data_IF_455238221951
#
_entry.id   IF_455238221951
#
_cell.length_a   1.000
_cell.length_b   1.000
_cell.length_c   1.000
_cell.angle_alpha   90.00
_cell.angle_beta   90.00
_cell.angle_gamma   90.00
#
_symmetry.space_group_name_H-M   'P 1'
#
loop_
_entity.id
_entity.type
_entity.pdbx_description
1 polymer ?
#
# COMPACT_ATOMS: atom_id res chain seq x y z
N UNK A 1 0.05 -20.37 -21.09
CA UNK A 1 1.00 -19.03 -22.19
C UNK A 1 1.05 -18.39 -21.00
N UNK A 2 -0.05 -17.44 -20.76
CA UNK A 2 0.02 -16.13 -19.32
C UNK A 2 0.18 -16.60 -18.35
N UNK A 3 0.26 -17.96 -17.43
CA UNK A 3 0.54 -18.30 -16.34
C UNK A 3 2.11 -18.61 -16.65
N UNK A 4 2.89 -19.33 -17.09
CA UNK A 4 3.89 -19.28 -17.54
C UNK A 4 5.04 -17.61 -17.94
N UNK A 5 4.45 -17.02 -18.23
CA UNK A 5 4.84 -15.55 -18.31
C UNK A 5 5.19 -15.37 -16.93
N UNK A 6 3.69 -15.52 -16.07
CA UNK A 6 4.08 -14.63 -14.46
C UNK A 6 5.25 -15.34 -13.81
N UNK A 7 5.34 -16.65 -14.27
CA UNK A 7 5.76 -18.19 -13.21
C UNK A 7 7.77 -17.15 -13.94
N UNK A 8 7.65 -17.01 -14.88
CA UNK A 8 8.95 -16.57 -15.51
C UNK A 8 9.53 -15.55 -14.98
N UNK A 9 8.48 -14.38 -14.87
CA UNK A 9 8.45 -13.30 -14.32
C UNK A 9 9.52 -12.89 -12.64
N UNK A 10 8.65 -14.43 -11.88
CA UNK A 10 8.55 -14.55 -10.70
C UNK A 10 10.42 -14.54 -9.87
N UNK A 11 11.23 -14.77 -11.09
CA UNK A 11 12.80 -14.88 -11.00
C UNK A 11 13.20 -13.45 -11.10
N UNK A 12 12.58 -12.70 -12.11
CA UNK A 12 13.10 -11.48 -12.35
C UNK A 12 12.63 -10.52 -11.30
N UNK A 13 11.44 -10.59 -10.37
CA UNK A 13 10.97 -9.58 -9.49
C UNK A 13 11.61 -9.65 -8.43
N UNK A 14 12.17 -7.95 -7.84
CA UNK A 14 13.08 -7.95 -6.94
C UNK A 14 12.62 -8.52 -5.60
N UNK A 15 13.20 -8.52 -4.95
CA UNK A 15 13.34 -8.87 -3.29
C UNK A 15 12.40 -8.18 -2.43
N UNK A 16 11.96 -6.73 -3.18
CA UNK A 16 11.10 -5.77 -2.34
C UNK A 16 9.68 -5.96 -2.40
N UNK A 17 9.45 -6.52 -3.70
CA UNK A 17 7.92 -7.65 -3.49
C UNK A 17 7.68 -8.19 -2.40
N UNK A 18 6.85 -7.69 -1.38
CA UNK A 18 6.51 -9.13 -0.65
C UNK A 18 6.51 -10.52 -0.96
N UNK A 19 5.24 -10.36 -1.34
CA UNK A 19 5.15 -11.51 -2.61
C UNK A 19 5.63 -11.45 -4.13
N UNK A 20 6.14 -13.06 -4.50
CA UNK A 20 6.43 -13.70 -5.65
C UNK A 20 4.98 -14.03 -6.60
N UNK A 21 5.03 -13.38 -7.90
CA UNK A 21 4.16 -13.99 -8.64
C UNK A 21 3.17 -15.31 -8.57
N UNK A 22 2.22 -15.75 -8.63
CA UNK A 22 1.35 -16.86 -8.52
C UNK A 22 0.97 -16.97 -9.75
N UNK A 23 0.73 -18.42 -10.06
CA UNK A 23 -0.11 -18.80 -11.57
C UNK A 23 -1.61 -17.94 -11.05
N UNK A 24 -2.22 -17.55 -12.37
CA UNK A 24 -3.48 -17.41 -12.60
C UNK A 24 -4.88 -18.17 -11.98
N UNK A 25 -4.40 -19.60 -12.12
CA UNK A 25 -5.52 -20.47 -11.72
C UNK A 25 -5.38 -20.42 -10.49
N UNK A 26 -4.56 -19.80 -9.22
CA UNK A 26 -4.92 -19.20 -7.99
C UNK A 26 -5.23 -17.86 -7.78
N UNK A 27 -6.12 -17.59 -8.76
CA UNK A 27 -6.13 -15.55 -8.60
C UNK A 27 -7.27 -15.46 -7.74
N UNK A 28 -8.00 -16.15 -7.36
CA UNK A 28 -9.55 -16.33 -6.25
C UNK A 28 -8.66 -16.19 -4.66
N UNK A 29 -7.64 -17.16 -4.77
CA UNK A 29 -6.43 -16.97 -3.49
C UNK A 29 -5.56 -15.86 -3.12
N UNK A 30 -4.91 -15.05 -4.67
CA UNK A 30 -4.53 -13.68 -4.55
C UNK A 30 -4.76 -12.68 -3.68
N UNK A 31 -3.87 -11.87 -3.17
CA UNK A 31 -3.85 -11.17 -1.85
C UNK A 31 -4.22 -9.43 -2.77
N UNK A 32 -4.51 -8.63 -1.73
CA UNK A 32 -4.91 -7.52 -2.67
C UNK A 32 -2.91 -6.95 -3.02
N UNK A 33 -2.13 -6.97 -2.38
CA UNK A 33 -0.86 -6.77 -2.68
C UNK A 33 -0.58 -7.72 -4.18
N UNK A 34 -1.06 -8.67 -4.25
CA UNK A 34 -0.68 -9.34 -5.54
C UNK A 34 -1.25 -8.94 -7.00
N UNK A 35 -2.30 -8.61 -6.63
CA UNK A 35 -3.25 -7.94 -7.82
C UNK A 35 -2.68 -5.99 -7.99
N UNK A 36 -2.40 -5.88 -6.66
CA UNK A 36 -1.62 -4.40 -7.29
C UNK A 36 -0.06 -4.21 -8.23
N UNK A 37 0.82 -5.51 -7.69
CA UNK A 37 1.73 -5.61 -8.40
C UNK A 37 1.69 -5.93 -9.46
N UNK A 38 0.37 -6.91 -9.97
CA UNK A 38 0.21 -7.26 -11.15
C UNK A 38 -0.53 -5.50 -12.13
N UNK A 39 -0.85 -5.04 -11.65
CA UNK A 39 -1.79 -3.99 -12.23
C UNK A 39 -0.78 -3.22 -12.44
N UNK A 40 0.02 -3.03 -11.53
CA UNK A 40 1.46 -1.69 -11.41
C UNK A 40 2.37 -2.05 -12.66
N UNK A 41 3.17 -3.35 -12.45
CA UNK A 41 4.29 -3.65 -13.05
C UNK A 41 4.00 -5.14 -13.82
N UNK A 42 3.55 -5.97 -13.62
CA UNK A 42 3.69 -7.09 -14.04
C UNK A 42 2.59 -7.26 -15.38
N UNK A 43 1.63 -6.65 -15.31
CA UNK A 43 0.15 -7.03 -16.29
C UNK A 43 0.72 -5.92 -17.32
N UNK A 44 1.22 -4.64 -17.49
CA UNK A 44 1.81 -3.87 -18.35
C UNK A 44 2.67 -4.90 -19.48
N UNK A 45 3.38 -5.64 -18.62
CA UNK A 45 4.89 -6.35 -19.61
C UNK A 45 3.85 -7.82 -20.14
N UNK A 46 3.07 -8.80 -19.43
CA UNK A 46 3.18 -9.85 -19.59
C UNK A 46 1.71 -10.00 -20.34
N UNK A 47 0.63 -8.99 -20.15
CA UNK A 47 -0.32 -8.63 -20.80
C UNK A 47 -0.68 -8.56 -22.21
N UNK A 48 0.61 -7.80 -22.78
CA UNK A 48 0.72 -7.38 -24.05
C UNK A 48 1.14 -7.59 -25.47
N UNK A 49 1.66 -9.49 -24.74
CA UNK A 49 1.93 -10.78 -25.74
C UNK A 49 0.62 -11.55 -25.88
N UNK A 50 -0.27 -10.80 -25.14
CA UNK A 50 -1.51 -12.51 -24.89
C UNK A 50 -2.94 -11.82 -24.84
N UNK A 51 -3.07 -10.90 -24.66
CA UNK A 51 -4.24 -10.12 -25.03
C UNK A 51 -4.19 -9.37 -25.97
N UNK A 52 -5.61 -9.48 -27.29
CA UNK A 52 -5.52 -8.57 -27.96
C UNK A 52 -5.49 -7.05 -27.86
N UNK A 53 -5.38 -5.88 -28.79
CA UNK A 53 -5.13 -4.63 -28.80
C UNK A 53 -6.49 -3.51 -28.00
N UNK A 54 -7.57 -4.35 -28.07
CA UNK A 54 -8.72 -3.46 -27.51
C UNK A 54 -8.10 -4.00 -25.94
N UNK A 55 -7.97 -5.52 -25.77
CA UNK A 55 -8.28 -5.35 -23.88
C UNK A 55 -7.03 -5.03 -23.44
N UNK A 56 -6.16 -4.74 -24.20
CA UNK A 56 -5.01 -4.35 -24.09
C UNK A 56 -4.63 -3.34 -22.99
N UNK A 57 -5.47 -2.26 -24.28
CA UNK A 57 -5.51 -0.94 -24.07
C UNK A 57 -6.46 -0.64 -23.10
N UNK A 58 -7.54 -1.07 -22.81
CA UNK A 58 -8.53 -0.71 -22.01
C UNK A 58 -7.42 -1.40 -20.41
N UNK A 59 -6.96 -2.29 -20.42
CA UNK A 59 -6.21 -2.51 -19.41
C UNK A 59 -5.10 -1.32 -18.75
N UNK A 60 -4.51 -0.58 -19.80
CA UNK A 60 -3.91 0.02 -19.67
C UNK A 60 -4.16 1.28 -19.38
N UNK A 61 -4.93 1.89 -19.97
CA UNK A 61 -6.04 3.09 -19.19
C UNK A 61 -6.18 3.12 -17.14
N UNK A 62 -6.54 2.01 -17.01
CA UNK A 62 -6.44 1.71 -15.66
C UNK A 62 -5.22 1.43 -14.85
N UNK A 63 -4.12 0.98 -15.25
CA UNK A 63 -2.96 0.93 -15.55
C UNK A 63 -2.14 2.04 -15.01
N UNK A 64 -2.29 3.07 -16.10
CA UNK A 64 -1.42 4.30 -16.26
C UNK A 64 -2.20 5.27 -15.43
N UNK A 65 -3.60 5.32 -15.45
CA UNK A 65 -4.21 6.03 -14.45
C UNK A 65 -3.92 6.41 -12.91
N UNK A 66 -3.87 4.95 -12.27
CA UNK A 66 -3.76 4.15 -11.12
C UNK A 66 -2.03 4.52 -10.86
N UNK A 67 -0.90 4.76 -11.78
CA UNK A 67 0.09 5.06 -11.94
C UNK A 67 0.50 6.24 -11.45
N UNK A 68 -0.49 6.91 -12.24
CA UNK A 68 -0.22 8.56 -12.22
C UNK A 68 -0.86 9.02 -10.89
N UNK A 69 -1.74 8.61 -9.74
CA UNK A 69 -2.67 9.05 -8.69
C UNK A 69 -1.40 8.03 -7.71
N UNK A 70 -0.57 7.45 -7.66
CA UNK A 70 0.38 6.91 -6.46
C UNK A 70 1.63 8.09 -7.03
N UNK A 71 2.15 8.77 -7.63
CA UNK A 71 3.05 9.45 -7.72
C UNK A 71 2.75 10.94 -7.07
N UNK A 72 3.62 11.31 -6.32
CA UNK A 72 3.69 12.46 -5.54
C UNK A 72 3.82 13.77 -6.62
N UNK A 73 4.32 13.62 -7.89
CA UNK A 73 4.65 14.45 -8.62
C UNK A 73 3.77 14.71 -9.47
N UNK A 74 2.89 13.61 -10.11
CA UNK A 74 1.86 13.61 -11.12
C UNK A 74 0.57 13.48 -10.44
N UNK A 75 0.01 12.91 -9.57
CA UNK A 75 -1.04 13.12 -8.43
C UNK A 75 -1.37 14.75 -8.70
N UNK A 76 -0.73 15.62 -8.78
CA UNK A 76 -1.02 17.12 -8.63
C UNK A 76 -0.71 17.69 -10.15
N UNK A 77 -0.10 17.13 -11.00
CA UNK A 77 -0.26 18.00 -12.61
C UNK A 77 -0.90 16.95 -13.22
N UNK A 78 -1.11 15.94 -12.97
CA UNK A 78 -1.92 14.88 -13.96
C UNK A 78 -3.19 14.35 -13.94
N UNK A 79 -3.71 14.99 -12.54
CA UNK A 79 -4.86 14.46 -12.25
C UNK A 79 -5.84 14.55 -12.85
N UNK A 80 -6.18 15.35 -13.59
CA UNK A 80 -7.29 15.61 -14.56
C UNK A 80 -7.05 14.80 -15.79
N UNK A 81 -6.13 14.58 -16.21
CA UNK A 81 -5.30 13.23 -17.00
C UNK A 81 -6.38 11.65 -16.62
N UNK A 82 -5.90 11.52 -15.49
CA UNK A 82 -6.29 10.23 -14.73
C UNK A 82 -7.88 10.36 -14.50
N UNK A 83 -8.27 11.19 -14.61
CA UNK A 83 -9.72 11.42 -15.00
C UNK A 83 -10.04 10.95 -15.67
N UNK A 84 -9.67 11.51 -16.89
CA UNK A 84 -10.11 11.02 -18.53
C UNK A 84 -9.94 9.68 -18.37
N UNK A 85 -9.10 9.27 -17.88
CA UNK A 85 -8.78 7.86 -18.36
C UNK A 85 -9.58 7.13 -17.47
N UNK A 86 -9.77 7.22 -16.69
CA UNK A 86 -10.67 6.62 -15.71
C UNK A 86 -12.23 6.34 -15.81
N UNK A 87 -12.65 7.29 -16.45
CA UNK A 87 -13.81 7.48 -17.30
C UNK A 87 -13.86 6.88 -18.49
N UNK A 88 -12.94 7.21 -19.14
CA UNK A 88 -12.75 6.17 -20.61
C UNK A 88 -12.81 4.91 -20.09
N UNK A 89 -12.07 4.35 -19.13
CA UNK A 89 -12.14 3.23 -18.72
C UNK A 89 -13.51 2.33 -18.55
N UNK A 90 -14.00 3.21 -17.75
CA UNK A 90 -15.24 2.77 -17.20
C UNK A 90 -16.32 2.55 -18.44
N UNK A 91 -16.65 3.84 -19.20
CA UNK A 91 -17.70 4.08 -20.45
C UNK A 91 -17.01 2.69 -21.44
N UNK A 92 -15.76 2.16 -21.58
CA UNK A 92 -15.86 1.67 -22.38
C UNK A 92 -15.76 -0.41 -22.14
N UNK A 93 -16.02 -0.68 -20.41
CA UNK A 93 -15.99 -1.28 -19.90
C UNK A 93 -17.00 -2.51 -20.48
N UNK A 94 -18.36 -1.77 -20.78
CA UNK A 94 -19.64 -2.39 -21.10
C UNK A 94 -19.53 -2.99 -22.64
N UNK A 95 -18.89 -2.62 -23.34
CA UNK A 95 -19.00 -2.99 -24.54
C UNK A 95 -17.96 -4.39 -24.88
N UNK A 96 -16.67 -3.78 -24.02
CA UNK A 96 -15.72 -5.23 -24.07
C UNK A 96 -15.93 -6.38 -22.90
N UNK A 97 -16.62 -6.26 -22.08
CA UNK A 97 -17.14 -7.67 -21.02
C UNK A 97 -18.24 -7.66 -20.87
N UNK A 98 -19.63 -7.12 -21.28
CA UNK A 98 -20.38 -6.95 -21.28
C UNK A 98 -21.55 -6.45 -20.06
N UNK A 99 -22.93 -6.80 -20.25
CA UNK A 99 -23.41 -6.01 -19.16
C UNK A 99 -22.41 -6.42 -16.91
N UNK A 100 -22.82 -7.34 -17.08
CA UNK A 100 -22.22 -7.69 -15.75
C UNK A 100 -21.09 -7.34 -14.85
N UNK A 101 -20.57 -6.15 -16.22
CA UNK A 101 -18.89 -5.25 -15.93
C UNK A 101 -19.33 -4.06 -15.25
N UNK A 102 -20.55 -3.91 -15.37
CA UNK A 102 -20.64 -2.50 -14.61
C UNK A 102 -21.29 -2.58 -13.15
N UNK A 103 -20.52 -2.94 -12.31
CA UNK A 103 -20.93 -2.92 -10.67
C UNK A 103 -20.11 -1.98 -10.05
N UNK A 104 -20.90 -1.80 -8.45
CA UNK A 104 -20.36 -0.56 -8.24
C UNK A 104 -19.04 -0.54 -7.84
N UNK A 105 -18.51 -1.46 -7.72
CA UNK A 105 -16.55 -1.23 -7.86
C UNK A 105 -16.02 -0.84 -9.20
N UNK A 106 -16.88 -0.95 -9.85
CA UNK A 106 -16.34 0.11 -11.29
C UNK A 106 -16.46 1.15 -11.14
N UNK A 107 -17.92 1.33 -11.56
CA UNK A 107 -18.60 2.80 -10.86
C UNK A 107 -17.35 3.54 -10.17
N UNK A 108 -17.23 3.28 -9.12
CA UNK A 108 -16.35 3.81 -7.90
C UNK A 108 -14.91 4.34 -8.35
N UNK A 109 -14.36 3.61 -9.33
CA UNK A 109 -13.45 4.69 -9.53
C UNK A 109 -13.07 5.65 -10.64
N UNK A 110 -14.32 6.41 -10.99
CA UNK A 110 -14.58 7.29 -11.20
C UNK A 110 -14.32 8.72 -10.18
N UNK A 111 -14.36 8.18 -9.27
CA UNK A 111 -14.58 9.07 -8.20
C UNK A 111 -12.46 9.54 -7.37
N UNK A 112 -12.17 8.15 -7.56
CA UNK A 112 -10.50 8.17 -7.28
C UNK A 112 -9.83 9.57 -7.55
N UNK A 113 -9.69 9.92 -8.62
CA UNK A 113 -9.07 10.94 -8.79
C UNK A 113 -9.68 12.34 -7.79
N UNK A 114 -10.73 12.47 -7.28
CA UNK A 114 -11.56 12.81 -6.65
C UNK A 114 -10.86 13.26 -4.90
N UNK A 115 -10.79 11.56 -4.88
CA UNK A 115 -10.22 11.47 -3.38
C UNK A 115 -8.91 11.78 -3.41
N UNK A 116 -7.94 11.76 -4.21
CA UNK A 116 -6.71 11.77 -4.35
C UNK A 116 -6.76 13.64 -4.52
N UNK A 117 -7.19 14.39 -4.84
CA UNK A 117 -7.69 15.74 -4.84
C UNK A 117 -7.42 15.93 -3.34
N UNK A 118 -8.14 15.30 -2.39
CA UNK A 118 -8.53 15.65 -1.14
C UNK A 118 -7.00 15.24 -0.28
N UNK A 119 -7.89 13.47 -0.72
CA UNK A 119 -6.48 13.15 0.14
C UNK A 119 -4.90 12.66 0.10
N UNK A 120 -4.41 13.52 -1.42
CA UNK A 120 -3.77 13.05 -1.68
C UNK A 120 -3.45 12.02 -2.31
N UNK A 121 -1.87 11.05 -2.60
CA UNK A 121 -1.81 10.33 -3.19
C UNK A 121 -2.49 8.64 -2.76
N UNK A 122 -2.72 7.92 -3.70
CA UNK A 122 -3.48 6.38 -3.20
C UNK A 122 -3.13 6.14 -1.99
N UNK A 123 -1.79 6.06 -1.69
CA UNK A 123 -0.76 5.07 -0.83
C UNK A 123 -1.48 5.88 0.80
N UNK A 124 -2.00 6.96 0.40
CA UNK A 124 -1.94 7.90 1.91
C UNK A 124 -3.43 7.38 2.22
N UNK A 125 -4.27 7.05 1.71
CA UNK A 125 -5.12 6.50 2.10
C UNK A 125 -5.83 5.01 1.73
N UNK A 126 -4.92 4.60 1.72
CA UNK A 126 -4.99 3.02 1.39
C UNK A 126 -5.17 1.93 2.97
N UNK A 127 -5.75 0.98 2.38
CA UNK A 127 -6.02 -0.05 3.41
C UNK A 127 -4.68 -0.78 3.42
N UNK A 128 -3.89 -1.02 3.20
CA UNK A 128 -2.63 -1.87 2.86
C UNK A 128 -2.09 -1.60 4.72
N UNK A 129 -1.97 -0.16 5.00
CA UNK A 129 -1.46 -0.22 6.32
C UNK A 129 -2.28 -0.81 7.08
N UNK A 130 -3.20 -0.83 7.30
CA UNK A 130 -4.42 -1.25 8.46
C UNK A 130 -4.97 -2.49 8.37
N UNK A 131 -4.69 -3.13 7.04
CA UNK A 131 -4.76 -4.98 6.98
C UNK A 131 -3.58 -5.69 7.85
N UNK A 132 -1.69 -4.80 7.39
CA UNK A 132 -0.53 -5.30 8.06
C UNK A 132 -0.98 -5.13 9.22
N UNK A 133 -1.55 -3.88 10.18
CA UNK A 133 -1.40 -3.98 11.54
C UNK A 133 -2.75 -5.20 12.10
N UNK A 134 -3.47 -5.54 11.04
CA UNK A 134 -4.49 -6.37 11.85
C UNK A 134 -4.02 -7.54 11.58
N UNK A 135 -3.04 -8.04 10.63
CA UNK A 135 -2.42 -9.16 10.82
C UNK A 135 -1.50 -9.31 11.87
N UNK A 136 -0.55 -8.61 12.25
CA UNK A 136 0.23 -8.11 13.27
C UNK A 136 -1.00 -8.94 14.57
N UNK A 137 -1.83 -8.21 14.91
CA UNK A 137 -2.97 -8.38 15.83
C UNK A 137 -3.52 -9.95 15.69
N UNK A 138 -3.65 -10.36 15.12
CA UNK A 138 -3.94 -11.64 14.63
C UNK A 138 -2.42 -12.43 15.48
N UNK A 139 -1.76 -12.21 14.82
CA UNK A 139 -0.33 -13.36 15.31
C UNK A 139 -0.25 -13.12 16.91
N UNK A 140 -0.55 -11.86 17.45
CA UNK A 140 -0.23 -11.86 18.91
C UNK A 140 -1.47 -12.45 19.60
N UNK A 141 -2.48 -12.84 19.13
CA UNK A 141 -3.76 -13.87 19.53
C UNK A 141 -3.47 -15.18 19.02
N UNK A 142 -3.29 -15.38 20.41
CA UNK A 142 -2.67 -17.02 20.80
C UNK A 142 -3.66 -18.22 20.52
N UNK A 143 -4.83 -17.77 21.37
CA UNK A 143 -5.75 -18.43 21.47
C UNK A 143 -7.38 -17.93 21.09
N UNK A 144 -8.20 -18.51 20.85
CA UNK A 144 -9.85 -18.25 20.39
C UNK A 144 -10.04 -17.69 21.62
N UNK A 145 -9.76 -18.07 23.09
CA UNK A 145 -10.31 -17.34 23.96
C UNK A 145 -9.78 -16.09 24.91
N UNK A 146 -10.78 -15.55 25.20
CA UNK A 146 -10.69 -13.72 25.40
C UNK A 146 -9.85 -13.01 24.35
N UNK A 147 -10.33 -12.47 23.22
CA UNK A 147 -8.98 -12.37 22.55
C UNK A 147 -8.92 -10.88 22.80
N UNK A 148 -9.24 -10.30 23.24
CA UNK A 148 -9.27 -8.53 23.69
C UNK A 148 -8.45 -8.74 24.62
N UNK A 149 -8.93 -9.33 25.57
CA UNK A 149 -7.95 -9.25 27.02
C UNK A 149 -6.35 -9.78 26.85
N UNK A 150 -6.05 -10.68 25.85
CA UNK A 150 -4.97 -10.91 25.06
C UNK A 150 -4.02 -9.80 24.45
N UNK A 151 -4.91 -9.09 23.35
CA UNK A 151 -5.16 -7.78 23.22
C UNK A 151 -4.08 -7.00 23.71
N UNK A 152 -4.97 -6.52 24.63
CA UNK A 152 -4.90 -5.40 25.70
C UNK A 152 -3.22 -5.67 26.23
N UNK A 153 -3.26 -6.64 26.84
CA UNK A 153 -2.00 -7.53 27.60
C UNK A 153 -0.66 -6.94 26.55
N UNK A 154 -0.54 -8.10 25.84
CA UNK A 154 0.13 -7.59 24.63
C UNK A 154 0.92 -6.43 24.31
N UNK A 155 -0.37 -5.21 24.14
CA UNK A 155 -0.42 -4.21 23.45
C UNK A 155 0.28 -3.39 24.81
N UNK A 156 -0.08 -3.71 25.65
CA UNK A 156 0.49 -3.21 26.93
C UNK A 156 2.19 -3.31 27.40
N UNK A 157 2.54 -4.47 26.73
CA UNK A 157 3.82 -5.50 26.88
C UNK A 157 4.53 -4.43 25.75
N UNK A 158 4.08 -3.94 24.99
CA UNK A 158 4.87 -3.47 24.34
C UNK A 158 4.75 -1.80 24.23
N UNK A 159 4.31 -1.72 24.75
CA UNK A 159 4.24 -0.23 25.22
C UNK A 159 5.03 0.02 25.82
N UNK A 160 5.39 -0.79 26.86
CA UNK A 160 6.62 -0.74 27.90
C UNK A 160 8.03 -0.98 27.79
N UNK A 161 7.93 -1.36 26.43
CA UNK A 161 9.47 -1.84 25.66
C UNK A 161 10.13 -1.00 25.21
N UNK A 162 8.99 0.22 24.23
CA UNK A 162 9.23 0.88 23.61
C UNK A 162 10.27 1.95 24.53
N UNK A 163 11.75 2.23 24.14
CA UNK A 163 12.53 2.89 24.92
C UNK A 163 11.53 4.30 24.89
N UNK A 164 11.66 4.77 26.42
CA UNK A 164 11.06 6.17 26.58
C UNK A 164 11.85 7.47 25.26
N UNK A 165 11.50 7.25 24.14
CA UNK A 165 11.49 8.63 23.71
C UNK A 165 12.01 9.66 24.45
N UNK A 166 12.93 9.70 25.30
CA UNK A 166 12.89 11.32 26.20
C UNK A 166 12.79 12.28 25.14
N UNK A 167 11.57 13.24 25.04
CA UNK A 167 11.64 14.54 25.00
C UNK A 167 13.43 14.98 25.02
N UNK A 168 13.63 15.63 24.24
CA UNK A 168 15.10 15.95 24.33
C UNK A 168 14.99 17.27 25.55
N UNK A 169 14.78 17.06 26.82
CA UNK A 169 15.37 17.80 27.74
C UNK A 169 16.40 18.90 27.65
N UNK A 170 15.70 20.08 26.75
CA UNK A 170 17.00 21.12 26.69
C UNK A 170 17.86 21.30 27.80
N UNK A 171 17.32 21.34 29.23
CA UNK A 171 17.84 21.43 30.24
C UNK A 171 17.36 20.97 31.60
N UNK A 172 18.03 21.04 32.33
CA UNK A 172 17.22 20.33 33.49
C UNK A 172 18.04 21.13 34.77
N UNK A 173 17.58 22.18 35.75
CA UNK A 173 17.68 22.49 36.54
C UNK A 173 17.76 21.96 38.42
N UNK A 174 18.65 21.56 38.54
CA UNK A 174 19.30 20.77 39.80
C UNK A 174 19.20 21.89 41.03
N UNK A 175 19.23 21.48 42.27
CA UNK A 175 19.76 22.27 43.42
C UNK A 175 21.89 22.59 43.13
N UNK A 176 22.11 21.59 42.57
CA UNK A 176 23.38 21.80 41.80
C UNK A 176 23.67 22.77 40.76
N UNK A 177 22.79 23.04 39.92
CA UNK A 177 23.09 23.97 39.23
C UNK A 177 22.08 23.15 37.30
N UNK A 178 22.39 24.10 36.37
CA UNK A 178 21.63 23.36 35.08
C UNK A 178 22.32 22.75 34.36
N UNK A 179 22.02 21.87 33.81
CA UNK A 179 22.40 20.93 32.76
C UNK A 179 21.72 20.79 32.24
N UNK A 180 22.45 21.42 30.74
CA UNK A 180 21.98 21.23 29.48
C UNK A 180 21.98 19.81 28.55
N UNK A 181 21.27 19.18 27.37
CA UNK A 181 22.00 18.38 26.95
C UNK A 181 22.02 18.46 25.57
N UNK A 182 23.48 18.56 25.09
CA UNK A 182 23.87 18.37 24.17
C UNK A 182 25.27 18.83 23.74
N UNK A 183 25.81 19.37 25.57
CA UNK A 183 27.10 19.82 25.70
C UNK A 183 27.82 18.54 25.70
N UNK A 184 29.32 17.94 25.84
CA UNK A 184 29.56 17.20 26.42
C UNK A 184 30.71 17.84 27.54
N UNK A 185 30.39 16.79 28.36
CA UNK A 185 31.04 17.40 29.67
C UNK A 185 32.52 16.50 29.10
N UNK A 186 33.54 17.28 29.40
CA UNK A 186 34.82 16.72 29.96
C UNK A 186 34.91 16.10 31.33
N UNK A 187 34.08 15.55 31.64
CA UNK A 187 34.25 15.00 33.29
C UNK A 187 33.53 14.08 33.11
N UNK A 188 33.58 12.84 33.20
CA UNK A 188 32.99 11.95 32.82
C UNK A 188 31.76 11.42 33.90
N UNK A 189 31.10 12.24 34.80
CA UNK A 189 30.02 11.74 35.75
C UNK A 189 28.71 11.96 34.75
N UNK A 190 28.29 11.15 34.45
CA UNK A 190 26.61 10.87 33.95
C UNK A 190 26.30 9.85 35.41
N UNK A 191 25.58 10.74 36.09
CA UNK A 191 24.58 10.41 36.96
C UNK A 191 23.05 10.08 36.45
#
# INVERSE_FOLDING_TARGET
MLTELLLKSSTAVCSEFSRKPRSLQEVERWKALEFRNFLLYLGPVVLRSVLCDDFYHHFMLLSVATTLMLSETFSRTMLTFASKLLKLFVSEAHGLYGDDSLVYNMHSLVHLPDDVAHFGTLDKFSCFPFESKLGVIKKQSRSGARPLAQFCRRHSELSSQQPVTCTKLQSVKTSSGIFTVGEEHKSGQCA
#
